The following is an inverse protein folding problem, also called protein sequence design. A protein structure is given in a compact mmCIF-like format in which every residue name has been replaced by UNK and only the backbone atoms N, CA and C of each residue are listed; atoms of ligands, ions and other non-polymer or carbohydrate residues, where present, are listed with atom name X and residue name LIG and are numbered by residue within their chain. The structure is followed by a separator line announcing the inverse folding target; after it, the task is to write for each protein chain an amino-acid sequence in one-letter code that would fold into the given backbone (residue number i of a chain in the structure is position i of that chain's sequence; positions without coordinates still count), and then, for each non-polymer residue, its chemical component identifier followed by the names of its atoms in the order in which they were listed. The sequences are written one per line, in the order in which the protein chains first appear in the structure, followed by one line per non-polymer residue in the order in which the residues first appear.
data_IF_248179436307
#
_entry.id   IF_248179436307
#
_cell.length_a   1.000
_cell.length_b   1.000
_cell.length_c   1.000
_cell.angle_alpha   90.00
_cell.angle_beta   90.00
_cell.angle_gamma   90.00
#
_symmetry.space_group_name_H-M   'P 1'
#
loop_
_entity.id
_entity.type
_entity.pdbx_description
1 polymer ?
#
# COMPACT_ATOMS: atom_id res chain seq x y z
N UNK A 1 7.24 12.91 -12.72
CA UNK A 1 7.03 11.74 -11.70
C UNK A 1 6.48 11.30 -10.89
N UNK A 2 6.41 9.72 -10.15
CA UNK A 2 5.20 9.52 -9.24
C UNK A 2 5.56 10.15 -7.99
N UNK A 3 4.81 10.05 -7.30
CA UNK A 3 4.54 10.47 -5.50
C UNK A 3 5.12 8.80 -4.66
N UNK A 4 5.77 9.44 -3.74
CA UNK A 4 5.20 8.31 -2.55
C UNK A 4 5.71 8.54 -1.14
N UNK A 5 5.53 7.91 -0.22
CA UNK A 5 5.50 7.64 1.28
C UNK A 5 5.88 6.55 1.65
N UNK A 6 6.94 6.59 2.29
CA UNK A 6 7.06 5.38 3.26
C UNK A 6 6.94 4.95 4.71
N UNK A 7 6.73 4.10 5.09
CA UNK A 7 6.10 3.71 6.37
C UNK A 7 7.06 2.34 6.77
N UNK A 8 6.46 2.04 7.63
CA UNK A 8 7.21 0.81 9.11
C UNK A 8 5.76 0.44 9.39
N UNK A 9 4.68 -0.53 9.00
CA UNK A 9 3.90 -1.13 9.71
C UNK A 9 3.55 -2.44 10.21
N UNK A 10 3.53 -2.95 11.13
CA UNK A 10 3.49 -4.32 11.91
C UNK A 10 1.70 -4.87 11.14
N UNK A 11 1.33 -5.89 11.55
CA UNK A 11 0.15 -6.01 11.29
C UNK A 11 -1.15 -5.59 11.99
N UNK A 12 -0.46 -4.93 13.33
CA UNK A 12 -1.24 -4.13 14.19
C UNK A 12 -1.92 -2.94 13.61
N UNK A 13 -0.47 -2.16 13.06
CA UNK A 13 -0.50 -0.68 12.28
C UNK A 13 -1.10 -1.09 11.59
N UNK A 14 -1.73 -1.92 10.28
CA UNK A 14 -2.20 -2.04 9.18
C UNK A 14 -3.48 -2.40 9.43
N UNK A 15 -4.41 -2.95 10.05
CA UNK A 15 -5.87 -2.65 10.75
C UNK A 15 -6.29 -1.03 11.16
N UNK A 16 -5.25 -0.60 11.45
CA UNK A 16 -5.76 0.87 11.70
C UNK A 16 -5.58 1.52 10.62
N UNK A 17 -4.97 1.44 9.79
CA UNK A 17 -5.02 1.94 8.30
C UNK A 17 -6.36 1.70 7.53
N UNK A 18 -6.51 -0.14 7.71
CA UNK A 18 -8.03 -0.19 7.44
C UNK A 18 -8.84 -0.25 7.65
N UNK A 19 -9.15 0.32 9.09
CA UNK A 19 -10.71 0.85 9.83
C UNK A 19 -10.79 2.38 9.03
N UNK A 20 -9.42 3.44 8.96
CA UNK A 20 -9.70 4.40 7.78
C UNK A 20 -9.94 4.48 6.55
N UNK A 21 -9.59 3.56 5.61
CA UNK A 21 -10.30 3.62 4.73
C UNK A 21 -11.74 2.77 4.39
N UNK A 22 -12.08 1.68 5.76
CA UNK A 22 -13.32 1.57 5.72
C UNK A 22 -14.10 2.84 5.95
N UNK A 23 -13.65 3.79 6.92
CA UNK A 23 -14.54 4.31 7.52
C UNK A 23 -14.67 5.58 6.20
N UNK A 24 -14.03 5.99 5.38
CA UNK A 24 -14.10 6.70 4.31
C UNK A 24 -15.15 6.34 3.34
N UNK A 25 -15.50 5.04 3.25
CA UNK A 25 -16.36 4.35 2.58
C UNK A 25 -16.40 3.89 0.71
N UNK A 26 -15.66 5.16 0.46
CA UNK A 26 -15.28 4.83 -0.67
C UNK A 26 -14.37 4.17 -1.05
N UNK A 27 -14.00 3.71 -0.75
CA UNK A 27 -12.51 3.05 -1.28
C UNK A 27 -12.30 1.32 -1.33
N UNK A 28 -12.15 0.83 -2.49
CA UNK A 28 -12.18 -0.43 -3.06
C UNK A 28 -10.38 -0.76 -2.89
N UNK A 29 -9.95 -2.04 -1.81
CA UNK A 29 -8.90 -2.48 -2.49
C UNK A 29 -8.86 -3.89 -3.47
N UNK A 30 -7.81 -3.92 -4.05
CA UNK A 30 -7.92 -5.16 -5.11
C UNK A 30 -6.23 -5.73 -5.03
N UNK A 31 -6.05 -6.58 -5.43
CA UNK A 31 -5.32 -7.61 -5.79
C UNK A 31 -3.87 -6.87 -6.65
N UNK A 32 -2.55 -6.80 -6.59
CA UNK A 32 -1.57 -6.40 -7.55
C UNK A 32 -1.68 -7.20 -8.97
N UNK A 33 -2.31 -8.20 -8.77
CA UNK A 33 -2.79 -9.45 -9.81
C UNK A 33 -3.36 -10.42 -9.81
N UNK A 34 -3.74 -10.77 -11.12
CA UNK A 34 -5.14 -11.54 -10.58
C UNK A 34 -5.15 -12.69 -12.13
N UNK A 35 -6.21 -13.84 -12.04
CA UNK A 35 -6.25 -14.63 -13.33
C UNK A 35 -7.06 -14.28 -14.24
N UNK A 36 -7.89 -12.58 -14.25
CA UNK A 36 -8.37 -12.62 -15.17
C UNK A 36 -8.66 -11.24 -14.81
N UNK A 37 -8.88 -10.25 -16.22
CA UNK A 37 -9.28 -8.72 -15.62
C UNK A 37 -10.33 -8.47 -15.04
N UNK A 38 -10.64 -7.09 -14.44
CA UNK A 38 -12.02 -7.47 -13.51
C UNK A 38 -11.14 -7.81 -11.97
N UNK A 39 -10.88 -7.37 -11.38
CA UNK A 39 -10.05 -8.03 -10.27
C UNK A 39 -11.12 -7.44 -8.65
N UNK A 40 -10.95 -8.71 -8.31
CA UNK A 40 -12.17 -8.82 -7.16
C UNK A 40 -11.71 -7.66 -6.22
N UNK A 41 -12.57 -7.01 -5.00
CA UNK A 41 -12.67 -5.93 -4.06
C UNK A 41 -12.23 -7.62 -2.96
N UNK A 42 -11.03 -7.05 -1.98
CA UNK A 42 -10.99 -7.93 -1.14
C UNK A 42 -11.35 -7.39 0.50
N UNK A 43 -12.33 -7.87 0.48
CA UNK A 43 -13.11 -7.64 1.78
C UNK A 43 -12.37 -7.90 3.51
N UNK A 44 -11.83 -8.74 2.96
CA UNK A 44 -10.23 -9.05 4.12
C UNK A 44 -8.42 -9.17 3.44
N UNK A 45 -7.46 -8.13 4.03
CA UNK A 45 -6.26 -8.28 3.58
C UNK A 45 -5.92 -9.91 4.48
N UNK A 46 -5.47 -10.76 3.08
CA UNK A 46 -4.29 -11.83 3.77
C UNK A 46 -3.20 -11.32 4.09
N UNK A 47 -2.40 -12.12 4.81
CA UNK A 47 -1.32 -11.70 5.45
C UNK A 47 -0.39 -11.72 4.08
N UNK A 48 0.62 -10.90 4.19
CA UNK A 48 1.67 -9.85 2.95
C UNK A 48 2.24 -11.06 2.09
N UNK A 49 2.74 -12.74 3.19
CA UNK A 49 3.64 -13.42 2.50
C UNK A 49 2.76 -14.52 2.37
N UNK A 50 1.62 -14.84 2.20
CA UNK A 50 0.91 -15.89 2.30
C UNK A 50 0.63 -16.22 0.67
N UNK A 51 0.79 -15.23 -0.21
CA UNK A 51 1.26 -15.94 -1.22
C UNK A 51 1.70 -14.98 -2.17
N UNK A 52 2.52 -15.37 -3.54
CA UNK A 52 3.05 -14.45 -4.27
C UNK A 52 2.25 -12.79 -4.48
N UNK A 53 3.23 -11.93 -4.52
CA UNK A 53 2.36 -10.37 -4.61
C UNK A 53 1.52 -10.23 -3.85
N UNK A 54 1.37 -10.94 -2.58
CA UNK A 54 0.41 -10.54 -1.45
C UNK A 54 0.82 -9.03 -0.90
N UNK A 55 2.08 -8.82 -0.41
CA UNK A 55 2.74 -8.00 -0.05
C UNK A 55 2.13 -6.30 -1.19
N UNK A 56 1.77 -6.27 -2.30
CA UNK A 56 1.28 -5.27 -2.98
C UNK A 56 -0.15 -5.37 -3.11
N UNK A 57 -0.87 -4.36 -2.93
CA UNK A 57 -2.61 -3.90 -3.32
C UNK A 57 -2.54 -2.62 -4.14
N UNK A 58 -3.33 -2.44 -4.40
CA UNK A 58 -4.04 -1.32 -5.22
C UNK A 58 -5.03 -0.84 -4.71
N UNK A 59 -5.26 0.70 -4.30
CA UNK A 59 -6.34 1.47 -3.52
C UNK A 59 -6.81 1.91 -4.78
N UNK A 60 -8.10 1.98 -5.16
CA UNK A 60 -9.05 2.77 -5.74
C UNK A 60 -10.19 3.54 -5.41
N UNK A 61 -10.99 4.38 -5.88
CA UNK A 61 -12.05 5.06 -5.49
C UNK A 61 -13.15 3.96 -6.58
N UNK A 62 -14.07 3.20 -5.43
CA UNK A 62 -15.49 2.39 -6.33
C UNK A 62 -15.68 3.52 -7.56
N UNK A 63 -15.89 4.57 -7.62
CA UNK A 63 -16.62 5.37 -8.24
C UNK A 63 -15.68 5.22 -9.98
N UNK A 64 -14.16 4.93 -9.78
CA UNK A 64 -12.96 4.83 -10.80
C UNK A 64 -12.69 3.23 -10.85
N UNK A 65 -13.44 2.19 -10.21
CA UNK A 65 -13.23 0.69 -10.91
C UNK A 65 -12.90 0.70 -12.50
N UNK A 66 -13.51 1.14 -12.80
CA UNK A 66 -13.96 1.09 -14.25
C UNK A 66 -13.16 1.97 -15.55
N UNK A 67 -12.15 2.42 -14.57
CA UNK A 67 -10.72 3.28 -15.53
C UNK A 67 -9.62 2.69 -15.14
N UNK A 68 -9.39 1.29 -14.79
CA UNK A 68 -8.34 0.75 -14.37
C UNK A 68 -7.91 -0.30 -15.86
N UNK A 69 -6.83 -0.04 -16.36
CA UNK A 69 -6.21 -0.71 -16.82
C UNK A 69 -5.17 -2.01 -17.00
N UNK A 70 -5.41 -2.75 -17.44
CA UNK A 70 -5.05 -4.28 -17.00
C UNK A 70 -3.98 -4.12 -17.90
N UNK A 71 -2.89 -5.05 -18.07
CA UNK A 71 -1.68 -5.31 -18.66
C UNK A 71 -1.47 -6.76 -18.56
N UNK A 72 -1.60 -7.99 -19.55
CA UNK A 72 -0.97 -9.28 -19.01
C UNK A 72 0.53 -9.17 -18.73
N UNK A 73 1.04 -9.78 -17.70
CA UNK A 73 2.44 -9.92 -17.23
C UNK A 73 3.22 -11.48 -17.56
N UNK A 74 2.53 -12.56 -17.78
CA UNK A 74 2.16 -13.63 -18.03
C UNK A 74 0.89 -14.45 -18.83
N UNK A 75 0.77 -15.77 -19.07
CA UNK A 75 0.23 -16.52 -19.69
C UNK A 75 -0.98 -16.42 -18.63
N UNK A 76 -2.05 -16.11 -18.47
CA UNK A 76 -3.21 -16.35 -17.22
C UNK A 76 -3.29 -15.68 -15.88
N UNK A 77 -1.83 -14.47 -16.02
CA UNK A 77 -1.55 -13.56 -14.93
C UNK A 77 -1.62 -12.26 -15.82
N UNK A 78 -2.67 -11.04 -15.10
CA UNK A 78 -3.12 -9.78 -15.10
C UNK A 78 -2.08 -8.60 -14.39
N UNK A 79 -1.76 -7.85 -14.73
CA UNK A 79 -1.79 -6.84 -13.35
C UNK A 79 -2.43 -5.35 -13.49
N UNK A 80 -2.79 -4.47 -12.51
CA UNK A 80 -3.15 -2.97 -12.96
C UNK A 80 -2.00 -2.47 -13.71
N UNK A 81 -1.75 -1.55 -14.77
CA UNK A 81 -0.99 -0.55 -14.73
C UNK A 81 -1.36 0.48 -13.90
N UNK A 82 -0.31 1.27 -13.18
CA UNK A 82 -0.66 1.99 -12.05
C UNK A 82 0.18 3.74 -12.54
N UNK A 83 0.48 3.61 -14.19
CA UNK A 83 0.77 4.64 -14.58
C UNK A 83 -0.50 5.25 -15.49
N UNK A 84 -0.93 4.18 -15.87
CA UNK A 84 -2.76 4.64 -16.91
C UNK A 84 -3.87 4.49 -16.18
N UNK A 85 -3.87 3.86 -14.33
CA UNK A 85 -4.75 3.62 -13.97
C UNK A 85 -4.89 4.74 -12.47
N UNK A 86 -5.95 5.10 -12.05
CA UNK A 86 -6.06 6.11 -10.74
C UNK A 86 -6.33 5.52 -9.56
N UNK A 87 -4.73 4.83 -9.64
CA UNK A 87 -4.72 3.91 -8.32
C UNK A 87 -3.84 4.29 -7.33
N UNK A 88 -3.82 4.47 -6.14
CA UNK A 88 -2.55 4.40 -5.17
C UNK A 88 -2.34 2.83 -5.03
N UNK A 89 -1.11 2.74 -5.18
CA UNK A 89 -0.44 1.21 -5.04
C UNK A 89 -0.51 1.38 -3.48
N UNK A 90 0.08 0.41 -2.53
CA UNK A 90 -0.01 -0.36 -1.35
C UNK A 90 1.21 -1.03 -1.17
N UNK A 91 2.34 -0.68 -0.81
CA UNK A 91 3.59 -1.89 -0.85
C UNK A 91 3.11 -1.70 0.80
N UNK A 92 2.81 -3.61 0.70
CA UNK A 92 2.71 -3.29 2.62
C UNK A 92 4.10 -3.39 3.50
N UNK A 93 4.28 -3.36 4.40
CA UNK A 93 5.78 -3.67 5.16
C UNK A 93 5.48 -5.19 5.55
N UNK A 94 6.71 -5.94 5.41
CA UNK A 94 7.08 -6.56 5.92
C UNK A 94 7.47 -7.46 6.60
N UNK A 95 7.13 -8.63 7.83
CA UNK A 95 7.95 -8.46 9.12
C UNK A 95 8.91 -10.20 8.77
N UNK A 96 9.71 -10.19 9.00
CA UNK A 96 10.71 -11.54 8.83
C UNK A 96 11.45 -12.17 10.35
N UNK A 97 11.04 -13.00 11.29
CA UNK A 97 11.87 -12.74 12.53
C UNK A 97 12.19 -11.36 13.28
N UNK A 98 13.47 -10.98 13.52
CA UNK A 98 13.73 -9.90 14.09
C UNK A 98 13.97 -8.51 13.06
N UNK A 99 13.22 -8.72 11.68
CA UNK A 99 13.55 -7.67 10.93
C UNK A 99 11.79 -7.52 10.56
N UNK A 100 11.95 -5.73 10.30
CA UNK A 100 10.54 -4.92 9.85
C UNK A 100 11.32 -4.41 8.50
N UNK A 101 10.77 -4.77 7.00
CA UNK A 101 10.72 -4.42 6.27
C UNK A 101 9.95 -2.72 5.65
N UNK A 102 10.30 -2.15 5.24
CA UNK A 102 9.85 -0.81 5.25
C UNK A 102 8.46 -0.75 4.17
N UNK A 103 7.51 -0.45 4.06
CA UNK A 103 6.29 -0.17 2.76
C UNK A 103 6.59 1.23 2.55
N UNK A 104 4.98 1.19 1.69
CA UNK A 104 5.12 2.62 0.63
C UNK A 104 3.24 2.76 0.22
N UNK A 105 3.37 3.74 0.15
CA UNK A 105 1.98 4.32 -0.91
C UNK A 105 2.98 5.07 -1.53
N UNK A 106 2.40 4.87 -3.25
CA UNK A 106 2.80 5.12 -4.34
C UNK A 106 1.33 5.58 -5.37
N UNK A 107 1.96 6.92 -5.85
CA UNK A 107 0.48 7.04 -7.03
C UNK A 107 1.62 6.98 -8.65
N UNK A 108 1.04 7.06 -9.28
CA UNK A 108 1.71 7.21 -10.55
C UNK A 108 1.72 9.01 -11.46
N UNK A 109 2.35 9.51 -12.10
CA UNK A 109 3.00 10.06 -12.51
C UNK A 109 2.12 11.26 -13.68
N UNK A 110 1.05 10.66 -14.13
CA UNK A 110 0.45 10.87 -15.57
C UNK A 110 -0.68 11.21 -15.45
N UNK A 111 -1.85 12.18 -15.92
CA UNK A 111 -2.39 12.53 -15.99
C UNK A 111 -4.11 11.57 -15.69
N UNK A 112 -3.47 10.17 -16.00
CA UNK A 112 -4.63 9.16 -16.44
C UNK A 112 -4.51 8.71 -14.65
N UNK A 113 -3.29 8.32 -13.90
CA UNK A 113 -3.05 7.88 -12.80
C UNK A 113 -3.32 8.74 -11.46
N UNK A 114 -3.48 10.19 -11.93
CA UNK A 114 -3.54 11.27 -11.11
C UNK A 114 -5.00 11.95 -11.22
N UNK A 115 -5.79 11.23 -11.53
CA UNK A 115 -7.37 11.63 -10.86
C UNK A 115 -7.73 12.31 -9.72
N UNK A 116 -8.24 13.27 -9.55
CA UNK A 116 -8.54 14.77 -8.93
C UNK A 116 -8.99 13.44 -6.91
N UNK A 117 -9.78 12.21 -7.63
CA UNK A 117 -10.02 11.21 -6.31
C UNK A 117 -8.94 10.52 -6.03
N UNK A 118 -7.58 10.41 -6.97
CA UNK A 118 -6.24 9.40 -6.80
C UNK A 118 -5.17 10.19 -5.94
N UNK A 119 -5.73 11.79 -6.49
CA UNK A 119 -4.73 12.51 -5.57
C UNK A 119 -4.37 12.82 -4.15
N UNK A 120 -6.37 13.01 -4.05
CA UNK A 120 -7.50 13.25 -2.71
C UNK A 120 -6.75 11.93 -2.15
N UNK A 121 -6.91 10.51 -2.47
CA UNK A 121 -7.12 9.55 -1.71
C UNK A 121 -5.50 9.63 -1.26
N UNK A 122 -4.52 9.69 -1.90
CA UNK A 122 -2.98 9.67 -1.45
C UNK A 122 -2.69 10.75 -0.26
N UNK A 123 -3.19 11.82 -0.57
CA UNK A 123 -3.05 12.84 0.35
C UNK A 123 -3.53 12.67 1.69
N UNK A 124 -4.95 11.86 1.67
CA UNK A 124 -5.46 11.95 3.13
C UNK A 124 -4.58 10.53 3.58
N UNK A 125 -4.01 9.72 2.92
CA UNK A 125 -3.02 8.83 3.39
C UNK A 125 -2.02 9.57 4.17
N UNK A 126 -1.08 10.14 3.13
CA UNK A 126 -0.16 11.06 3.63
C UNK A 126 -0.55 11.73 5.24
N UNK A 127 -1.29 12.71 4.95
CA UNK A 127 -1.94 13.59 6.33
C UNK A 127 -2.50 12.53 7.59
N UNK A 128 -3.32 11.00 7.15
CA UNK A 128 -3.21 10.37 7.79
C UNK A 128 -2.07 9.93 8.99
N UNK A 129 -0.75 9.44 7.53
CA UNK A 129 0.02 9.37 8.40
C UNK A 129 1.27 10.23 9.28
N UNK A 130 1.04 11.70 8.79
CA UNK A 130 1.40 12.30 9.57
C UNK A 130 0.50 12.73 11.25
N UNK A 131 -0.44 12.35 10.69
CA UNK A 131 -1.41 12.50 12.33
C UNK A 131 -0.75 11.99 13.21
N UNK A 132 -1.02 10.57 12.79
CA UNK A 132 -0.86 8.87 13.75
C UNK A 132 0.38 8.38 13.97
N UNK A 133 1.00 8.61 12.95
CA UNK A 133 2.81 7.78 13.22
C UNK A 133 3.73 8.87 13.36
N UNK A 134 4.59 8.44 13.98
CA UNK A 134 6.33 9.46 13.88
C UNK A 134 7.02 9.40 12.86
N UNK A 135 8.26 9.83 13.01
CA UNK A 135 9.30 10.06 11.90
C UNK A 135 10.24 9.52 12.55
N UNK A 136 10.95 8.75 11.38
CA UNK A 136 12.42 7.87 11.48
C UNK A 136 13.34 9.02 11.46
N UNK A 137 14.36 9.08 12.39
CA UNK A 137 15.35 10.13 12.13
C UNK A 137 16.27 9.76 10.73
N UNK A 138 16.20 8.16 10.58
CA UNK A 138 17.02 7.66 9.16
C UNK A 138 16.22 7.67 8.32
N UNK A 139 15.88 8.57 7.23
CA UNK A 139 15.21 7.82 5.95
C UNK A 139 13.95 9.03 6.05
N UNK A 140 13.99 9.39 7.33
CA UNK A 140 11.95 10.21 7.50
C UNK A 140 10.68 9.44 6.92
N UNK A 141 10.85 8.22 6.82
CA UNK A 141 10.18 7.21 7.57
C UNK A 141 9.15 7.27 8.13
N UNK A 142 7.89 7.17 7.90
CA UNK A 142 6.60 7.21 8.90
C UNK A 142 7.11 5.87 9.68
N UNK A 143 6.92 5.65 11.07
CA UNK A 143 6.58 4.38 12.21
C UNK A 143 5.56 4.85 12.48
N UNK A 144 4.77 2.94 12.66
CA UNK A 144 3.41 2.95 13.22
C UNK A 144 3.97 2.65 14.69
N UNK A 145 2.86 3.13 15.59
CA UNK A 145 2.67 3.15 16.90
C UNK A 145 2.93 1.54 17.47
N UNK A 146 2.81 0.76 16.77
CA UNK A 146 3.26 -1.10 17.07
C UNK A 146 4.49 -0.85 16.62
N UNK A 147 4.91 -0.77 15.36
CA UNK A 147 6.28 -0.96 15.09
C UNK A 147 7.17 0.16 15.71
N UNK A 148 6.84 0.84 16.61
CA UNK A 148 7.64 1.76 17.21
C UNK A 148 8.13 1.08 18.71
N UNK A 149 7.02 0.51 19.23
CA UNK A 149 7.03 -0.74 20.31
C UNK A 149 7.65 -1.95 19.86
N UNK A 150 7.71 -2.73 19.20
CA UNK A 150 8.22 -3.59 18.47
C UNK A 150 9.74 -3.44 18.26
N UNK A 151 10.13 -2.49 17.32
CA UNK A 151 11.69 -1.89 17.69
C UNK A 151 12.13 -2.07 18.86
N UNK A 152 11.37 -1.07 19.55
CA UNK A 152 12.14 -0.93 20.93
C UNK A 152 12.30 -1.82 21.85
N UNK A 153 11.44 -3.24 21.53
CA UNK A 153 11.97 -4.46 22.04
C UNK A 153 13.34 -5.62 21.33
N UNK A 154 14.00 -5.05 21.13
CA UNK A 154 15.21 -4.89 19.86
C UNK A 154 14.35 -5.79 18.50
N UNK A 155 13.31 -4.99 17.61
CA UNK A 155 13.39 -5.80 16.49
C UNK A 155 13.79 -4.05 15.35
N UNK A 156 14.51 -4.88 14.38
CA UNK A 156 15.42 -4.00 13.48
C UNK A 156 14.26 -3.45 12.49
N UNK A 157 14.54 -1.98 11.99
CA UNK A 157 13.68 -1.38 10.94
C UNK A 157 14.52 -0.98 10.13
N UNK A 158 14.01 -2.42 8.61
CA UNK A 158 15.08 -2.43 7.30
C UNK A 158 14.51 -1.17 5.70
N UNK A 159 15.10 -0.96 5.33
CA UNK A 159 14.64 -0.65 4.26
C UNK A 159 14.38 -1.65 3.47
N UNK A 160 14.03 -0.97 2.23
CA UNK A 160 13.54 -2.19 0.88
C UNK A 160 14.51 -2.68 0.32
N UNK A 161 15.17 -2.02 -0.03
CA UNK A 161 16.52 -2.45 -0.37
C UNK A 161 17.60 -3.14 0.38
N UNK A 162 17.50 -3.18 1.43
CA UNK A 162 18.01 -4.46 2.59
C UNK A 162 17.64 -5.55 2.12
N UNK A 163 19.00 -6.23 2.79
CA UNK A 163 18.65 -7.56 2.95
C UNK A 163 17.95 -8.25 3.93
N UNK A 164 16.88 -9.59 3.60
CA UNK A 164 16.49 -9.78 5.13
C UNK A 164 17.17 -10.82 5.79
#
# INVERSE_FOLDING_TARGET
MGRQVAFYMTAADEEEILRFLRERGDIAVIPYSYASAGFPELPVLPAPESREHWYTLYLVSRSELGKIRYRPVKEGLFTVDPTESPVVEWGRSMQRGTKLKEGRFWIGGTPASRTERAVALYEDLRKWLKKNYTRSERGGIFVGPDAARWAARGGQLIFLQDAW
#
